data_IF_431365942884
#
_entry.id   IF_431365942884
#
_cell.length_a   1.000
_cell.length_b   1.000
_cell.length_c   1.000
_cell.angle_alpha   90.00
_cell.angle_beta   90.00
_cell.angle_gamma   90.00
#
_symmetry.space_group_name_H-M   'P 1'
#
loop_
_entity.id
_entity.type
_entity.pdbx_description
1 polymer ?
#
# COMPACT_ATOMS: atom_id res chain seq x y z
N UNK A 1 -7.11 10.17 -23.38
CA UNK A 1 -5.33 10.34 -22.51
C UNK A 1 -5.16 9.84 -21.65
N UNK A 2 -4.32 8.54 -21.94
CA UNK A 2 -3.68 7.59 -20.43
C UNK A 2 -2.61 8.29 -19.84
N UNK A 3 -3.02 8.54 -18.33
CA UNK A 3 -2.69 9.22 -17.58
C UNK A 3 -1.82 7.79 -16.54
N UNK A 4 -1.63 6.70 -17.02
CA UNK A 4 -1.23 5.32 -16.39
C UNK A 4 0.48 5.71 -16.73
N UNK A 5 1.18 4.76 -16.06
CA UNK A 5 2.64 4.92 -16.35
C UNK A 5 2.91 3.51 -17.11
N UNK A 6 3.80 4.19 -18.32
CA UNK A 6 3.95 2.92 -19.22
C UNK A 6 4.60 1.79 -18.93
N UNK A 7 3.61 0.36 -19.08
CA UNK A 7 4.51 -0.95 -18.14
C UNK A 7 5.95 -0.97 -19.06
N UNK A 8 6.19 -0.53 -20.51
CA UNK A 8 7.68 -0.67 -20.55
C UNK A 8 8.39 -0.16 -19.68
N UNK A 9 7.88 1.26 -19.56
CA UNK A 9 8.91 1.62 -18.66
C UNK A 9 9.26 1.58 -17.62
N UNK A 10 7.93 0.61 -16.69
CA UNK A 10 8.35 0.36 -15.24
C UNK A 10 8.77 -0.81 -15.50
N UNK A 11 9.15 -1.71 -16.41
CA UNK A 11 9.61 -2.74 -16.70
C UNK A 11 11.25 -2.29 -16.76
N UNK A 12 11.58 -1.44 -17.49
CA UNK A 12 12.80 -1.09 -17.47
C UNK A 12 13.54 -0.68 -16.02
N UNK A 13 12.37 0.47 -15.44
CA UNK A 13 13.40 0.78 -14.38
C UNK A 13 13.23 -0.48 -12.97
N UNK A 14 12.53 -1.48 -13.16
CA UNK A 14 12.47 -2.44 -12.20
C UNK A 14 13.65 -3.47 -12.67
N UNK A 15 14.20 -2.86 -14.05
CA UNK A 15 15.39 -3.81 -14.38
C UNK A 15 16.64 -3.37 -13.52
N UNK A 16 16.30 -2.00 -13.81
CA UNK A 16 17.84 -1.50 -12.73
C UNK A 16 18.06 -1.24 -11.62
N UNK A 17 16.64 -1.16 -10.72
CA UNK A 17 16.49 -1.47 -9.13
C UNK A 17 16.82 -2.50 -8.80
N UNK A 18 18.19 -2.15 -7.96
CA UNK A 18 18.54 -3.19 -7.22
C UNK A 18 18.49 -3.26 -5.60
N UNK A 19 16.88 -2.89 -5.45
CA UNK A 19 16.35 -2.57 -4.24
C UNK A 19 15.62 -3.87 -3.75
N UNK A 20 15.99 -4.18 -2.59
CA UNK A 20 15.48 -5.74 -1.66
C UNK A 20 14.66 -5.17 -1.15
N UNK A 21 13.08 -4.19 -1.42
CA UNK A 21 12.39 -4.62 -1.06
C UNK A 21 10.92 -5.49 -1.17
N UNK A 22 11.76 -6.65 -0.41
CA UNK A 22 9.71 -7.70 0.00
C UNK A 22 8.90 -7.39 -1.18
N UNK A 23 8.96 -8.98 -1.87
CA UNK A 23 7.89 -9.45 -2.24
C UNK A 23 7.62 -9.52 -4.09
N UNK A 24 7.93 -8.38 -4.75
CA UNK A 24 7.81 -7.93 -5.94
C UNK A 24 8.86 -9.05 -6.52
N UNK A 25 8.21 -10.19 -7.32
CA UNK A 25 9.05 -11.07 -8.39
C UNK A 25 9.49 -10.60 -9.50
N UNK A 26 8.50 -9.54 -9.79
CA UNK A 26 8.51 -9.53 -11.52
C UNK A 26 9.27 -7.86 -11.74
N UNK A 27 9.69 -7.63 -12.70
CA UNK A 27 10.26 -6.31 -13.58
C UNK A 27 9.24 -5.38 -12.96
N UNK A 28 7.96 -5.37 -13.50
CA UNK A 28 6.80 -4.10 -13.50
C UNK A 28 6.19 -4.06 -12.70
N UNK A 29 6.10 -5.04 -11.38
CA UNK A 29 6.31 -4.82 -10.01
C UNK A 29 7.43 -3.63 -9.07
N UNK A 30 8.67 -3.89 -9.66
CA UNK A 30 9.57 -3.62 -9.37
C UNK A 30 9.48 -2.07 -9.43
N UNK A 31 9.22 -1.74 -10.16
CA UNK A 31 9.32 -0.60 -11.26
C UNK A 31 8.45 0.49 -11.02
N UNK A 32 6.87 -0.32 -10.42
CA UNK A 32 5.91 0.31 -9.87
C UNK A 32 6.16 0.59 -8.58
N UNK A 33 7.12 0.29 -7.81
CA UNK A 33 7.25 0.65 -6.94
C UNK A 33 8.87 1.83 -6.49
N UNK A 34 9.55 1.75 -7.44
CA UNK A 34 10.55 2.56 -7.57
C UNK A 34 10.16 4.11 -8.41
N UNK A 35 8.58 3.37 -9.45
CA UNK A 35 7.90 4.63 -9.57
C UNK A 35 7.35 5.51 -8.54
N UNK A 36 6.40 5.10 -7.88
CA UNK A 36 5.71 5.25 -6.77
C UNK A 36 6.72 6.54 -5.98
N UNK A 37 7.50 5.57 -5.41
CA UNK A 37 8.89 6.03 -4.34
C UNK A 37 9.46 7.44 -5.03
N UNK A 38 9.75 7.66 -5.77
CA UNK A 38 10.51 8.83 -6.73
C UNK A 38 9.37 9.94 -6.13
N UNK A 39 7.76 9.42 -6.98
CA UNK A 39 6.70 10.56 -7.16
C UNK A 39 6.58 11.03 -5.97
N UNK A 40 6.70 10.71 -4.70
CA UNK A 40 6.24 10.89 -3.37
C UNK A 40 7.05 11.12 -2.19
N UNK A 41 8.15 10.76 -2.60
CA UNK A 41 9.23 11.16 -1.80
C UNK A 41 9.96 12.40 -1.32
N UNK A 42 9.01 13.61 -1.06
CA UNK A 42 9.67 14.67 -0.88
C UNK A 42 8.23 15.51 -0.11
N UNK A 43 7.13 14.67 0.10
CA UNK A 43 6.00 15.16 0.67
C UNK A 43 5.17 13.54 1.19
N UNK A 44 5.05 13.58 2.58
CA UNK A 44 4.53 12.51 3.26
C UNK A 44 3.01 12.80 3.11
N UNK A 45 2.50 13.50 2.89
CA UNK A 45 0.54 13.70 2.89
C UNK A 45 0.97 13.24 1.27
N UNK A 46 1.47 13.54 0.66
CA UNK A 46 1.07 13.06 -0.98
C UNK A 46 1.33 11.62 -0.60
N UNK A 47 2.29 11.00 -0.08
CA UNK A 47 2.75 9.87 -0.33
C UNK A 47 1.82 8.57 0.65
N UNK A 48 0.93 9.70 1.43
CA UNK A 48 -0.32 8.93 2.49
C UNK A 48 -1.77 8.83 0.92
N UNK A 49 -1.66 10.50 0.44
CA UNK A 49 -2.76 10.15 -0.49
C UNK A 49 -2.24 9.18 -1.64
N UNK A 50 -1.51 9.01 -2.01
CA UNK A 50 -1.08 8.45 -3.42
C UNK A 50 -1.43 6.69 -2.28
N UNK A 51 -1.23 6.37 -1.76
CA UNK A 51 -1.18 5.13 -0.65
C UNK A 51 -2.79 5.01 -0.94
N UNK A 52 -3.60 5.64 -0.14
CA UNK A 52 -4.95 5.81 0.25
C UNK A 52 -5.88 5.42 -0.92
N UNK A 53 -5.55 6.41 -1.91
CA UNK A 53 -5.81 5.82 -3.29
C UNK A 53 -5.69 4.69 -4.45
N UNK A 54 -4.47 4.01 -4.18
CA UNK A 54 -4.35 2.64 -4.48
C UNK A 54 -5.34 1.62 -3.46
N UNK A 55 -5.27 1.45 -1.96
CA UNK A 55 -6.24 0.61 -1.37
C UNK A 55 -7.15 1.12 -1.63
N UNK A 56 -8.19 2.12 -2.12
CA UNK A 56 -9.54 2.36 -2.49
C UNK A 56 -9.94 1.17 -3.50
N UNK A 57 -9.09 1.34 -4.69
CA UNK A 57 -9.43 0.29 -5.62
C UNK A 57 -10.04 -0.88 -5.55
N UNK A 58 -9.30 -1.71 -3.91
CA UNK A 58 -9.53 -2.82 -3.73
C UNK A 58 -10.33 -3.31 -2.15
N UNK A 59 -10.12 -2.19 -1.60
CA UNK A 59 -11.07 -1.90 -0.12
C UNK A 59 -12.53 -2.68 -0.32
N UNK A 60 -13.06 -1.95 -1.04
CA UNK A 60 -14.68 -2.20 -0.87
C UNK A 60 -15.11 -4.34 -1.20
N UNK A 61 -14.03 -4.68 -1.69
CA UNK A 61 -13.64 -5.91 -1.96
C UNK A 61 -13.50 -6.57 -0.77
N UNK A 62 -13.35 -6.30 -0.15
CA UNK A 62 -12.56 -7.06 1.76
C UNK A 62 -13.95 -7.69 1.95
N UNK A 63 -14.33 -8.84 2.50
CA UNK A 63 -15.21 -9.78 2.60
C UNK A 63 -15.45 -9.29 4.03
N UNK A 64 -17.00 -9.05 4.07
CA UNK A 64 -17.45 -8.91 5.45
C UNK A 64 -17.87 -10.10 6.14
N UNK A 65 -17.74 -10.86 5.87
CA UNK A 65 -17.65 -12.22 6.89
C UNK A 65 -16.55 -12.85 7.47
N UNK A 66 -16.56 -12.92 8.61
CA UNK A 66 -15.09 -13.61 10.04
C UNK A 66 -15.49 -14.83 9.36
N UNK A 67 -14.26 -15.44 8.58
CA UNK A 67 -13.52 -16.85 8.93
C UNK A 67 -12.36 -15.91 9.90
N UNK A 68 -11.93 -16.32 11.45
CA UNK A 68 -11.17 -16.13 12.50
C UNK A 68 -9.49 -15.96 12.44
N UNK A 69 -9.61 -16.39 10.84
CA UNK A 69 -7.90 -16.27 10.06
C UNK A 69 -7.99 -15.17 9.35
N UNK A 70 -9.09 -13.95 9.12
CA UNK A 70 -9.00 -12.94 8.81
C UNK A 70 -9.21 -11.39 9.36
N UNK A 71 -9.06 -10.59 9.56
CA UNK A 71 -8.77 -9.46 10.29
C UNK A 71 -10.64 -8.84 9.55
N UNK A 72 -11.52 -8.31 10.29
CA UNK A 72 -12.57 -8.41 10.76
C UNK A 72 -12.65 -6.98 9.44
N UNK A 73 -13.67 -6.58 8.74
CA UNK A 73 -14.12 -5.71 7.94
C UNK A 73 -13.63 -4.24 8.38
N UNK A 74 -14.57 -3.90 9.72
CA UNK A 74 -14.24 -3.12 10.85
C UNK A 74 -13.06 -2.51 11.00
N UNK A 75 -11.98 -3.32 11.19
CA UNK A 75 -10.85 -3.08 11.02
C UNK A 75 -10.11 -2.80 10.15
N UNK A 76 -10.44 -2.70 8.78
CA UNK A 76 -9.91 -1.95 7.42
C UNK A 76 -10.43 -0.81 7.02
N UNK A 77 -11.90 -0.76 7.43
CA UNK A 77 -12.24 0.25 7.12
C UNK A 77 -11.95 1.67 8.49
N UNK A 78 -12.17 1.38 9.66
CA UNK A 78 -11.12 1.53 10.67
C UNK A 78 -9.65 2.52 10.25
N UNK A 79 -8.97 1.98 10.07
CA UNK A 79 -7.49 2.58 9.42
C UNK A 79 -7.62 3.65 8.62
N UNK A 80 -8.48 2.64 7.58
CA UNK A 80 -9.13 3.80 6.24
C UNK A 80 -9.38 5.00 6.48
N UNK A 81 -10.40 5.09 7.85
CA UNK A 81 -11.04 6.58 8.12
C UNK A 81 -10.36 7.20 9.15
N UNK A 82 -9.38 6.82 9.43
CA UNK A 82 -8.40 7.11 10.58
C UNK A 82 -7.04 8.03 9.98
N UNK A 83 -6.88 7.00 8.59
CA UNK A 83 -5.96 7.55 7.39
C UNK A 83 -6.66 9.12 7.01
N UNK A 84 -8.01 9.19 6.58
CA UNK A 84 -8.63 10.22 5.59
C UNK A 84 -8.53 11.26 7.27
N UNK A 85 -9.40 10.97 7.92
CA UNK A 85 -9.22 12.54 9.19
C UNK A 85 -7.97 12.47 8.82
N UNK A 86 -6.86 12.27 9.18
CA UNK A 86 -4.85 12.56 9.80
C UNK A 86 -4.60 13.37 8.05
N UNK A 87 -5.05 13.22 6.97
CA UNK A 87 -5.18 13.68 5.43
C UNK A 87 -6.01 15.11 5.69
N UNK A 88 -7.24 14.91 6.50
CA UNK A 88 -7.73 16.23 6.14
C UNK A 88 -6.93 17.11 7.22
N UNK A 89 -6.58 16.87 8.30
CA UNK A 89 -5.99 17.33 9.81
C UNK A 89 -4.82 16.62 10.00
N UNK A 90 -3.41 16.85 9.29
CA UNK A 90 -2.36 16.19 9.65
C UNK A 90 -1.51 16.45 10.70
N UNK A 91 -2.14 16.46 12.19
CA UNK A 91 -1.26 16.80 13.25
C UNK A 91 -0.81 15.26 14.01
N UNK A 92 -0.14 16.05 15.01
CA UNK A 92 0.79 14.84 15.63
C UNK A 92 -0.20 13.90 16.53
N UNK A 93 -1.59 14.20 16.66
CA UNK A 93 -2.99 14.16 17.44
C UNK A 93 -3.46 12.87 16.37
N UNK A 94 -3.82 12.93 14.97
CA UNK A 94 -4.14 12.08 14.63
C UNK A 94 -3.36 10.86 13.87
N UNK A 95 -2.10 11.22 13.77
CA UNK A 95 -0.92 10.46 13.37
C UNK A 95 -1.24 9.21 14.75
N UNK A 96 -1.01 9.47 15.96
CA UNK A 96 -0.86 8.43 17.34
C UNK A 96 -2.59 8.03 16.75
N UNK A 97 -3.76 8.78 16.34
CA UNK A 97 -4.88 7.73 16.31
C UNK A 97 -4.45 6.38 15.28
N UNK A 98 -3.69 6.58 13.96
CA UNK A 98 -3.53 5.92 12.89
C UNK A 98 -3.00 4.88 13.83
N UNK A 99 -1.68 4.98 14.38
CA UNK A 99 -0.87 4.51 14.97
C UNK A 99 -1.69 3.20 16.20
N UNK A 100 -2.33 3.93 16.43
CA UNK A 100 -3.34 3.31 17.85
C UNK A 100 -4.45 2.12 17.28
N UNK A 101 -4.73 2.69 15.52
CA UNK A 101 -5.20 1.65 15.04
C UNK A 101 -4.60 0.47 13.99
N UNK A 102 -3.49 0.48 14.25
CA UNK A 102 -2.37 -0.44 13.42
C UNK A 102 -2.32 -1.45 14.76
N UNK A 103 -2.57 -2.66 14.68
CA UNK A 103 -2.85 -4.08 15.89
C UNK A 103 -1.62 -4.72 14.85
N UNK A 104 -0.11 -4.60 15.37
CA UNK A 104 0.87 -5.05 14.96
C UNK A 104 0.70 -6.89 15.74
N UNK A 105 -0.07 -6.67 16.49
CA UNK A 105 -0.42 -8.50 17.65
C UNK A 105 -0.84 -9.21 16.91
N UNK A 106 -2.17 -8.39 16.17
CA UNK A 106 -2.66 -9.65 15.40
C UNK A 106 -2.40 -10.63 14.49
N UNK A 107 -1.08 -10.45 14.59
CA UNK A 107 -0.52 -11.31 13.51
C UNK A 107 -0.13 -12.69 13.34
N UNK A 108 -1.27 -13.53 12.84
CA UNK A 108 -1.27 -14.25 11.08
C UNK A 108 -0.31 -13.81 10.12
N UNK A 109 0.71 -13.45 11.08
CA UNK A 109 2.10 -13.11 10.26
C UNK A 109 2.42 -14.62 9.48
N UNK A 110 1.91 -15.22 8.81
CA UNK A 110 2.02 -16.48 8.20
C UNK A 110 2.54 -16.15 6.48
N UNK A 111 3.52 -15.51 6.95
CA UNK A 111 3.54 -14.30 5.52
C UNK A 111 4.21 -15.08 3.79
N UNK A 112 3.87 -16.39 3.99
CA UNK A 112 4.07 -17.50 2.56
C UNK A 112 2.96 -18.32 2.24
N UNK A 113 2.39 -18.71 3.36
CA UNK A 113 1.19 -19.74 2.65
C UNK A 113 -0.29 -18.93 2.04
N UNK A 114 -0.35 -17.68 2.42
CA UNK A 114 -1.28 -16.62 1.93
C UNK A 114 -1.48 -15.60 0.97
N UNK A 115 -0.31 -15.53 0.47
CA UNK A 115 0.14 -14.89 -0.73
C UNK A 115 -0.59 -15.33 -2.34
N UNK A 116 -1.42 -16.28 -2.16
CA UNK A 116 -2.58 -16.24 -3.19
C UNK A 116 -3.85 -15.94 -2.86
N UNK A 117 -4.08 -15.01 -1.58
CA UNK A 117 -5.21 -15.17 -1.29
C UNK A 117 -5.39 -13.11 -1.49
N UNK A 118 -6.48 -12.98 -1.97
CA UNK A 118 -6.81 -11.40 -2.41
C UNK A 118 -6.78 -10.88 -1.16
N UNK A 119 -7.02 -10.86 -0.17
CA UNK A 119 -7.74 -10.33 1.37
C UNK A 119 -6.59 -9.83 2.18
N UNK A 120 -5.78 -11.06 1.56
CA UNK A 120 -4.22 -10.94 2.64
C UNK A 120 -3.42 -9.58 2.14
N UNK A 121 -3.19 -9.75 0.71
CA UNK A 121 -3.16 -8.29 0.00
C UNK A 121 -3.19 -6.79 -0.05
N UNK A 122 -5.11 -6.95 0.42
CA UNK A 122 -5.88 -5.73 0.76
C UNK A 122 -5.19 -5.49 2.29
N UNK A 123 -5.21 -6.91 3.74
CA UNK A 123 -4.65 -6.14 4.85
C UNK A 123 -3.14 -5.39 4.44
N UNK A 124 -2.24 -6.12 4.09
CA UNK A 124 -0.54 -5.65 3.90
C UNK A 124 -0.94 -4.44 3.30
N UNK A 125 -1.63 -4.05 2.33
CA UNK A 125 -1.77 -2.90 1.86
C UNK A 125 -2.17 -1.39 2.74
N UNK A 126 -3.30 -2.25 3.37
CA UNK A 126 -3.34 -0.67 4.50
C UNK A 126 -2.74 -0.53 6.00
N UNK A 127 -1.85 -1.93 6.14
CA UNK A 127 -1.10 -1.92 7.09
C UNK A 127 0.34 -0.81 6.63
N UNK A 128 0.49 -1.05 5.54
CA UNK A 128 1.57 0.16 4.63
C UNK A 128 1.17 1.01 4.46
N UNK A 129 0.03 1.38 4.20
CA UNK A 129 -0.63 3.05 4.02
C UNK A 129 -0.43 3.30 6.14
N UNK A 130 -1.04 2.99 6.99
CA UNK A 130 -0.61 3.02 7.85
C UNK A 130 0.44 3.08 8.61
N UNK A 131 1.56 2.80 8.12
CA UNK A 131 2.95 3.32 8.06
C UNK A 131 3.10 4.34 7.54
N UNK A 132 2.87 4.17 6.50
CA UNK A 132 3.25 5.91 5.63
C UNK A 132 3.17 6.70 6.22
N UNK A 133 1.80 7.19 7.39
CA UNK A 133 1.43 8.45 8.05
C UNK A 133 2.51 8.26 9.23
N UNK A 134 3.04 7.46 10.09
CA UNK A 134 4.09 8.08 10.72
C UNK A 134 5.07 6.93 10.52
N UNK A 135 5.73 6.45 9.70
CA UNK A 135 6.96 6.31 9.47
C UNK A 135 8.01 7.35 9.26
N UNK A 136 9.50 7.32 9.53
CA UNK A 136 10.44 8.52 9.41
C UNK A 136 10.52 9.44 10.58
N UNK A 137 9.22 8.79 11.40
CA UNK A 137 9.41 9.83 12.62
C UNK A 137 10.83 8.91 14.15
N UNK A 138 11.49 9.88 14.20
CA UNK A 138 12.40 8.97 14.95
C UNK A 138 11.98 8.13 16.05
N UNK A 139 10.71 8.64 16.64
CA UNK A 139 10.17 7.42 17.75
C UNK A 139 9.66 6.19 17.38
N UNK A 140 9.60 5.96 16.17
CA UNK A 140 9.57 4.44 15.46
C UNK A 140 10.68 3.40 15.19
N UNK A 141 10.74 2.52 16.27
CA UNK A 141 11.36 1.72 16.30
C UNK A 141 11.40 0.18 16.00
N UNK A 142 9.75 0.62 15.40
CA UNK A 142 9.10 -0.84 15.06
C UNK A 142 9.77 -1.04 13.59
N UNK A 143 9.92 0.00 12.94
CA UNK A 143 10.10 -0.25 10.92
C UNK A 143 10.86 0.44 10.70
N UNK A 144 11.54 0.45 9.64
CA UNK A 144 12.83 1.10 9.61
C UNK A 144 12.79 1.60 8.36
N UNK A 145 11.24 2.14 7.41
CA UNK A 145 10.91 2.36 6.04
C UNK A 145 10.43 4.07 6.24
N UNK A 146 10.83 4.43 5.64
CA UNK A 146 10.65 5.77 4.72
C UNK A 146 8.88 5.80 4.58
N UNK A 147 8.21 6.90 4.87
CA UNK A 147 6.86 7.13 4.26
C UNK A 147 7.14 6.73 2.72
N UNK A 148 8.02 7.21 2.11
CA UNK A 148 7.41 6.93 0.68
C UNK A 148 7.95 5.44 -0.02
N UNK A 149 8.34 4.98 0.61
CA UNK A 149 8.56 2.92 0.81
C UNK A 149 7.58 2.71 0.97
N UNK A 150 6.57 2.98 2.45
CA UNK A 150 5.68 2.04 3.08
C UNK A 150 4.46 2.76 1.97
N UNK A 151 4.40 3.88 1.25
CA UNK A 151 3.60 4.40 0.39
C UNK A 151 3.32 3.48 -0.73
N UNK A 152 4.69 3.09 -1.77
CA UNK A 152 4.96 2.23 -2.35
C UNK A 152 5.01 0.74 -2.11
N UNK A 153 5.00 0.43 -0.64
CA UNK A 153 4.55 -0.66 -0.96
C UNK A 153 3.08 -1.06 -0.84
N UNK A 154 1.97 -0.59 -0.36
CA UNK A 154 1.20 -0.43 -0.19
C UNK A 154 0.28 -0.57 -1.73
N UNK A 155 1.04 0.45 -2.59
CA UNK A 155 0.35 0.08 -4.17
C UNK A 155 1.23 -1.16 -4.57
N UNK A 156 2.05 -1.59 -4.43
CA UNK A 156 2.48 -2.91 -4.57
C UNK A 156 1.44 -4.03 -4.40
N UNK A 157 1.40 -3.82 -2.96
CA UNK A 157 0.29 -5.25 -2.41
C UNK A 157 -1.45 -4.30 -3.10
N UNK A 158 -1.71 -3.67 -3.48
CA UNK A 158 -2.84 -3.74 -4.05
C UNK A 158 -2.79 -4.15 -5.47
N UNK A 159 -1.84 -3.63 -6.24
CA UNK A 159 -1.58 -4.52 -7.05
C UNK A 159 -1.47 -6.03 -7.44
N UNK A 160 -0.95 -6.68 -6.56
CA UNK A 160 -0.76 -7.98 -6.14
C UNK A 160 -2.70 -8.75 -5.45
N UNK A 161 -3.28 -7.76 -4.97
CA UNK A 161 -4.64 -8.28 -4.69
C UNK A 161 -5.23 -8.31 -5.77
N UNK A 162 -5.19 -7.61 -6.81
CA UNK A 162 -6.22 -7.13 -7.86
C UNK A 162 -5.69 -8.29 -8.82
N UNK A 163 -4.58 -8.71 -8.88
CA UNK A 163 -3.72 -10.05 -9.85
C UNK A 163 -4.33 -11.43 -9.05
N UNK A 164 -3.89 -11.33 -7.83
CA UNK A 164 -4.79 -12.93 -7.14
C UNK A 164 -6.52 -12.63 -7.07
N UNK A 165 -6.88 -12.07 -7.67
CA UNK A 165 -8.55 -11.58 -7.87
C UNK A 165 -9.09 -12.36 -9.44
N UNK A 166 -7.33 -12.37 -10.41
CA UNK A 166 -7.72 -12.68 -11.61
C UNK A 166 -7.29 -12.08 -12.69
N UNK A 167 -6.80 -10.21 -12.09
CA UNK A 167 -6.78 -9.32 -13.48
C UNK A 167 -5.81 -9.32 -13.95
N UNK A 168 -5.40 -9.18 -14.84
CA UNK A 168 -3.72 -9.48 -15.57
C UNK A 168 -3.22 -8.52 -14.94
N UNK A 169 -1.65 -8.72 -14.88
CA UNK A 169 -0.80 -8.21 -14.07
C UNK A 169 -0.38 -6.57 -14.72
N UNK A 170 -0.51 -6.54 -16.39
CA UNK A 170 -0.80 -5.59 -17.15
C UNK A 170 -1.68 -4.49 -16.71
N UNK A 171 -2.82 -5.17 -16.34
CA UNK A 171 -4.16 -3.92 -16.05
C UNK A 171 -3.55 -3.81 -14.91
N UNK A 172 -3.29 -4.64 -13.73
CA UNK A 172 -3.41 -3.95 -12.35
C UNK A 172 -2.36 -2.86 -12.10
N UNK A 173 -1.25 -2.94 -12.58
CA UNK A 173 -0.11 -2.15 -12.63
C UNK A 173 -0.89 -0.89 -13.22
N UNK A 174 -1.70 -0.92 -14.48
CA UNK A 174 -1.49 0.38 -14.90
C UNK A 174 -2.74 0.92 -14.17
N UNK A 175 -4.00 0.01 -13.65
CA UNK A 175 -4.81 0.72 -12.36
C UNK A 175 -4.49 1.64 -11.41
N UNK A 176 -3.41 0.62 -10.76
CA UNK A 176 -2.70 1.26 -9.24
C UNK A 176 -1.78 2.63 -9.69
N UNK A 177 -1.45 2.64 -10.87
CA UNK A 177 -0.19 4.02 -11.50
C UNK A 177 -1.12 4.88 -11.98
N UNK A 178 -2.35 4.56 -12.08
CA UNK A 178 -3.44 5.55 -12.86
C UNK A 178 -3.99 6.48 -11.51
N UNK A 179 -4.64 5.80 -10.45
CA UNK A 179 -5.24 5.94 -9.33
C UNK A 179 -3.80 6.88 -8.28
N UNK A 180 -2.56 6.48 -8.05
CA UNK A 180 -1.72 6.78 -7.74
C UNK A 180 -1.16 8.08 -8.99
N UNK A 181 -0.87 8.32 -9.59
CA UNK A 181 -1.01 9.23 -10.68
C UNK A 181 -1.66 10.74 -10.85
N UNK A 182 -3.59 10.37 -9.85
CA UNK A 182 -4.75 11.27 -9.90
C UNK A 182 -3.97 11.98 -8.58
N UNK A 183 -3.95 11.12 -7.69
CA UNK A 183 -3.79 11.45 -6.13
C UNK A 183 -2.61 12.25 -5.69
N UNK A 184 -1.32 12.43 -6.92
CA UNK A 184 -0.01 12.97 -6.83
C UNK A 184 -0.02 14.30 -7.31
#
# INVERSE_FOLDING_TARGET
MSTGPDLAALAALGGTSAHPWAGSIDPESRGLIAWVHDLVAGDRARAVAAALAACDLVAPDYPTGGDDLIAPRAYIDGMLAAVRAWLAAPTREQQEVVRSALDVTRSLHAWQGYARLHHFWVLEAVDHLCLAVWSGDQSSYIVPMDFATCAARSAACVANALVARGQAPAAAYGAVGRAVGAAT
#
